data_IF_333839200571
#
_entry.id   IF_333839200571
#
_cell.length_a   1.000
_cell.length_b   1.000
_cell.length_c   1.000
_cell.angle_alpha   90.00
_cell.angle_beta   90.00
_cell.angle_gamma   90.00
#
_symmetry.space_group_name_H-M   'P 1'
#
loop_
_entity.id
_entity.type
_entity.pdbx_description
1 polymer ?
#
# COMPACT_ATOMS: atom_id res chain seq x y z
N UNK A 1 3.03 -12.27 7.23
CA UNK A 1 3.36 -13.96 7.18
C UNK A 1 2.11 -14.44 5.80
N UNK A 2 0.70 -14.12 6.10
CA UNK A 2 -0.14 -14.89 5.52
C UNK A 2 0.32 -14.51 3.38
N UNK A 3 0.83 -13.52 3.21
CA UNK A 3 1.50 -13.38 1.61
C UNK A 3 2.61 -14.50 1.33
N UNK A 4 3.68 -14.84 2.12
CA UNK A 4 4.43 -15.63 2.02
C UNK A 4 3.78 -17.51 2.39
N UNK A 5 3.03 -17.57 3.51
CA UNK A 5 2.43 -18.15 3.45
C UNK A 5 1.43 -19.03 1.89
N UNK A 6 0.37 -18.42 1.49
CA UNK A 6 -0.13 -18.39 0.65
C UNK A 6 1.02 -18.90 -0.80
N UNK A 7 2.37 -18.32 -0.35
CA UNK A 7 3.13 -18.41 -1.69
C UNK A 7 4.16 -19.75 -1.63
N UNK A 8 4.06 -20.31 0.05
CA UNK A 8 4.47 -22.06 -0.20
C UNK A 8 3.47 -22.99 -0.19
N UNK A 9 2.42 -22.28 -0.06
CA UNK A 9 0.93 -23.29 0.04
C UNK A 9 0.43 -23.85 -1.50
N UNK A 10 0.47 -22.70 -2.12
CA UNK A 10 0.17 -22.92 -2.96
C UNK A 10 0.67 -22.38 -4.69
N UNK A 11 1.51 -23.02 -4.96
CA UNK A 11 2.65 -22.37 -6.13
C UNK A 11 2.19 -21.87 -7.48
N UNK A 12 1.16 -22.67 -7.34
CA UNK A 12 0.50 -21.78 -9.21
C UNK A 12 -0.16 -20.33 -8.96
N UNK A 13 -0.12 -19.81 -7.89
CA UNK A 13 -0.83 -18.69 -7.00
C UNK A 13 0.09 -17.65 -6.62
N UNK A 14 0.40 -16.42 -7.42
CA UNK A 14 1.21 -15.34 -7.41
C UNK A 14 0.28 -14.38 -6.04
N UNK A 15 1.54 -14.66 -4.77
CA UNK A 15 0.57 -14.00 -3.65
C UNK A 15 1.80 -12.56 -3.45
N UNK A 16 0.77 -11.70 -3.10
CA UNK A 16 1.55 -10.16 -3.30
C UNK A 16 0.97 -9.49 -2.06
N UNK A 17 1.67 -8.93 -1.58
CA UNK A 17 1.23 -8.06 -0.13
C UNK A 17 1.76 -6.52 -0.79
N UNK A 18 0.88 -5.77 -0.99
CA UNK A 18 0.95 -4.00 -1.73
C UNK A 18 0.40 -3.47 -0.39
N UNK A 19 2.15 -2.42 0.03
CA UNK A 19 1.57 -1.19 0.85
C UNK A 19 1.20 0.04 -0.08
N UNK A 20 -0.43 0.44 -0.15
CA UNK A 20 -0.35 1.59 -0.68
C UNK A 20 0.44 3.39 -0.38
N UNK A 21 1.15 3.06 0.38
CA UNK A 21 1.47 4.35 1.54
C UNK A 21 0.03 5.22 1.73
N UNK A 22 0.33 6.72 2.18
CA UNK A 22 -0.70 7.69 2.77
C UNK A 22 -0.97 7.90 1.48
N UNK A 23 -2.67 7.16 1.78
CA UNK A 23 -3.67 7.88 0.30
C UNK A 23 -4.78 8.58 0.97
N UNK A 24 -5.45 9.51 -0.32
CA UNK A 24 -6.39 10.59 0.40
C UNK A 24 -7.68 9.69 0.08
N UNK A 25 -8.21 8.98 0.71
CA UNK A 25 -9.49 8.50 1.39
C UNK A 25 -10.29 8.26 2.42
N UNK A 26 -11.47 7.86 2.53
CA UNK A 26 -12.17 8.07 3.42
C UNK A 26 -11.82 7.56 5.23
N UNK A 27 -10.85 6.67 4.74
CA UNK A 27 -9.54 5.82 6.16
C UNK A 27 -8.70 7.24 6.33
N UNK A 28 -8.51 8.30 5.69
CA UNK A 28 -7.33 9.34 6.15
C UNK A 28 -8.03 10.14 6.70
N UNK A 29 -9.18 10.18 6.34
CA UNK A 29 -10.37 11.28 6.35
C UNK A 29 -10.93 10.88 8.48
N UNK A 30 -10.90 9.55 8.45
CA UNK A 30 -11.61 9.38 9.41
C UNK A 30 -10.52 9.45 10.93
N UNK A 31 -9.06 9.30 10.37
CA UNK A 31 -7.94 9.31 11.23
C UNK A 31 -7.48 10.75 11.40
N UNK A 32 -7.26 11.68 10.46
CA UNK A 32 -7.47 12.94 10.28
C UNK A 32 -8.60 13.66 11.73
N UNK A 33 -9.96 13.16 11.72
CA UNK A 33 -11.17 13.96 12.45
C UNK A 33 -11.10 13.17 13.92
N UNK A 34 -11.26 11.77 14.25
CA UNK A 34 -11.18 11.41 15.17
C UNK A 34 -10.01 10.54 15.99
N UNK A 35 -8.92 10.17 14.78
CA UNK A 35 -7.42 9.85 15.59
C UNK A 35 -6.87 10.21 17.53
N UNK A 36 -7.16 11.28 17.21
CA UNK A 36 -7.18 12.23 18.39
C UNK A 36 -7.16 11.41 20.08
N UNK A 37 -8.28 11.03 19.76
CA UNK A 37 -9.01 10.58 21.24
C UNK A 37 -7.94 8.83 21.77
N UNK A 38 -7.19 8.35 20.30
CA UNK A 38 -7.00 6.75 20.51
C UNK A 38 -5.21 6.93 19.67
N UNK A 39 -4.86 8.10 19.17
CA UNK A 39 -3.32 7.65 18.79
C UNK A 39 -2.46 8.55 19.67
N UNK A 40 -1.38 8.32 19.69
CA UNK A 40 -0.02 8.86 20.23
C UNK A 40 -0.25 10.48 19.23
N UNK A 41 -0.15 11.32 19.89
CA UNK A 41 -0.08 12.98 19.64
C UNK A 41 0.56 12.83 18.45
N UNK A 42 2.05 12.71 18.42
CA UNK A 42 3.16 13.09 17.32
C UNK A 42 3.20 12.00 16.40
N UNK A 43 2.31 10.96 15.93
CA UNK A 43 1.60 10.16 15.03
C UNK A 43 0.53 10.46 14.31
N UNK A 44 -0.53 11.23 15.31
CA UNK A 44 -1.54 11.83 14.80
C UNK A 44 -1.13 13.05 13.72
N UNK A 45 -0.06 13.89 14.26
CA UNK A 45 0.51 15.00 13.62
C UNK A 45 1.05 14.76 12.54
N UNK A 46 1.54 13.61 12.06
CA UNK A 46 1.77 13.59 11.22
C UNK A 46 1.49 13.21 9.30
N UNK A 47 -0.41 12.48 10.04
CA UNK A 47 -1.37 12.33 9.44
C UNK A 47 -1.57 13.89 8.81
N UNK A 48 -2.07 14.37 9.99
CA UNK A 48 -2.65 15.81 9.60
C UNK A 48 -1.76 16.53 8.71
N UNK A 49 -0.05 16.70 9.37
CA UNK A 49 0.36 17.35 8.73
C UNK A 49 0.36 16.95 7.11
N UNK A 50 0.29 15.54 6.84
CA UNK A 50 0.53 15.04 5.76
C UNK A 50 -0.95 15.46 4.25
N UNK A 51 -1.99 15.41 5.29
CA UNK A 51 -2.93 15.77 4.58
C UNK A 51 -2.61 17.26 4.10
N UNK A 52 -2.77 18.52 5.14
CA UNK A 52 -2.75 19.62 4.72
C UNK A 52 -1.32 20.43 4.12
N UNK A 53 -0.83 19.74 3.82
CA UNK A 53 0.60 19.89 3.31
C UNK A 53 0.52 19.03 1.37
N UNK A 54 -0.43 18.24 1.38
CA UNK A 54 -0.72 17.75 0.00
C UNK A 54 0.50 16.73 -0.14
N UNK A 55 1.60 16.18 0.83
CA UNK A 55 1.66 14.98 0.61
C UNK A 55 1.84 13.72 0.45
N UNK A 56 -0.10 13.62 0.68
CA UNK A 56 -0.71 12.46 0.30
C UNK A 56 -1.19 12.32 -0.67
N UNK A 57 -0.89 11.20 -1.65
CA UNK A 57 -1.20 10.77 -3.12
C UNK A 57 -2.75 10.55 -3.11
N UNK A 58 -3.24 10.60 -4.79
CA UNK A 58 -4.57 10.27 -4.50
C UNK A 58 -4.89 8.70 -4.82
N UNK A 59 -5.96 8.36 -4.95
CA UNK A 59 -6.17 6.66 -4.57
C UNK A 59 -5.82 6.00 -6.13
N UNK A 60 -5.45 7.12 -7.22
CA UNK A 60 -5.67 6.49 -8.59
C UNK A 60 -3.97 5.55 -8.93
N UNK A 61 -2.66 6.78 -7.91
CA UNK A 61 -1.44 6.41 -7.79
C UNK A 61 -0.98 4.84 -7.70
N UNK A 62 -1.31 4.64 -6.38
CA UNK A 62 -1.05 3.01 -5.80
C UNK A 62 -1.92 2.75 -6.43
N UNK A 63 -3.80 2.85 -7.05
CA UNK A 63 -4.16 1.40 -7.45
C UNK A 63 -3.41 1.04 -8.96
N UNK A 64 -2.74 2.16 -9.66
CA UNK A 64 -2.34 2.27 -11.02
C UNK A 64 -1.34 0.57 -10.74
N UNK A 65 -0.51 0.89 -10.05
CA UNK A 65 0.35 -0.21 -9.18
C UNK A 65 -0.12 -1.20 -9.16
N UNK A 66 -1.34 -1.58 -8.40
CA UNK A 66 -2.36 -2.85 -8.14
C UNK A 66 -2.41 -3.37 -9.39
N UNK A 67 -2.89 -2.30 -10.10
CA UNK A 67 -3.45 -3.03 -11.74
C UNK A 67 -2.48 -3.45 -12.27
N UNK A 68 -0.91 -2.87 -12.43
CA UNK A 68 0.36 -3.48 -13.06
C UNK A 68 0.61 -4.39 -12.40
N UNK A 69 0.52 -4.82 -11.29
CA UNK A 69 0.93 -6.68 -10.64
C UNK A 69 -0.47 -7.64 -10.80
N UNK A 70 -1.00 -6.83 -11.16
CA UNK A 70 -2.64 -8.25 -11.54
C UNK A 70 -2.38 -8.46 -12.77
N UNK A 71 -2.03 -7.71 -13.63
CA UNK A 71 -1.80 -7.92 -15.25
C UNK A 71 -0.31 -8.55 -15.24
N UNK A 72 0.89 -7.98 -15.26
CA UNK A 72 1.91 -8.05 -15.48
C UNK A 72 3.06 -9.15 -14.20
N UNK A 73 2.65 -9.04 -12.86
CA UNK A 73 3.50 -9.53 -12.21
C UNK A 73 3.30 -10.83 -12.06
N UNK A 74 3.82 -12.22 -12.76
CA UNK A 74 3.85 -13.42 -12.98
C UNK A 74 5.50 -13.76 -12.15
N UNK A 75 5.73 -15.44 -11.47
CA UNK A 75 6.51 -15.99 -11.47
C UNK A 75 7.08 -15.74 -10.18
N UNK A 76 8.34 -16.53 -9.76
CA UNK A 76 8.75 -16.87 -8.64
C UNK A 76 9.65 -15.31 -7.72
N UNK A 77 10.30 -14.36 -8.87
CA UNK A 77 10.10 -12.84 -8.68
C UNK A 77 9.25 -12.29 -7.88
N UNK A 78 7.87 -12.78 -8.06
CA UNK A 78 7.32 -11.53 -7.50
C UNK A 78 6.21 -12.38 -6.14
N UNK A 79 5.76 -14.13 -6.22
CA UNK A 79 5.38 -14.75 -5.15
C UNK A 79 6.06 -14.17 -3.51
N UNK A 80 5.36 -14.15 -2.83
CA UNK A 80 5.42 -14.03 -1.77
C UNK A 80 6.19 -12.99 -1.15
N UNK A 81 5.79 -11.65 -2.21
CA UNK A 81 7.01 -10.36 -1.63
C UNK A 81 5.37 -9.61 -1.24
N UNK A 82 6.33 -8.98 -0.24
CA UNK A 82 5.74 -7.41 -0.18
C UNK A 82 6.38 -6.28 -0.53
N UNK A 83 5.58 -5.53 -1.45
CA UNK A 83 6.39 -4.49 -1.76
C UNK A 83 5.48 -3.07 -1.53
N UNK A 84 6.16 -2.16 -1.81
CA UNK A 84 5.59 -0.61 -1.77
C UNK A 84 4.83 -0.46 -3.26
N UNK A 85 4.21 0.49 -3.02
CA UNK A 85 3.27 1.05 -4.59
C UNK A 85 4.53 1.53 -5.28
N UNK A 86 5.35 2.12 -4.43
CA UNK A 86 6.24 3.49 -5.31
C UNK A 86 7.96 2.37 -5.74
N UNK A 87 8.08 1.23 -5.09
CA UNK A 87 9.07 0.40 -5.11
C UNK A 87 9.61 0.30 -6.57
N UNK A 88 10.59 0.70 -7.16
CA UNK A 88 11.35 0.73 -8.84
C UNK A 88 11.14 -0.58 -9.55
N UNK A 89 10.76 -1.68 -8.72
CA UNK A 89 10.35 -2.94 -9.26
C UNK A 89 8.56 -2.76 -10.08
N UNK A 90 7.98 -2.19 -8.93
CA UNK A 90 6.57 -1.93 -9.18
C UNK A 90 6.35 -1.00 -10.09
N UNK A 91 7.39 0.06 -10.07
CA UNK A 91 7.06 1.70 -11.05
C UNK A 91 7.40 0.93 -12.46
N UNK A 92 8.59 -0.57 -12.41
CA UNK A 92 8.48 -0.79 -14.20
C UNK A 92 7.62 -1.39 -14.66
N UNK A 93 6.22 -1.66 -13.76
CA UNK A 93 5.12 -2.21 -14.93
C UNK A 93 4.13 -1.34 -14.77
N UNK A 94 4.30 0.20 -14.44
CA UNK A 94 2.99 1.24 -14.61
C UNK A 94 3.26 1.96 -15.70
#
# INVERSE_FOLDING_TARGET
MLTMGLAAEEADVTSIGLLPGRTDTDMLATICNEGTDSMDPATYDTFKKGRDEGSIHAPDVPAKAIVALALHARGEQWNGRNVLWNDADVQRLV
#
